data_IF_693011899557
#
_entry.id   IF_693011899557
#
_cell.length_a   1.000
_cell.length_b   1.000
_cell.length_c   1.000
_cell.angle_alpha   90.00
_cell.angle_beta   90.00
_cell.angle_gamma   90.00
#
_symmetry.space_group_name_H-M   'P 1'
#
loop_
_entity.id
_entity.type
_entity.pdbx_description
1 polymer ?
#
# COMPACT_ATOMS: atom_id res chain seq x y z
N UNK A 1 -4.98 -9.95 -4.67
CA UNK A 1 -5.12 -9.74 -2.81
C UNK A 1 -3.66 -10.30 -2.45
N UNK A 2 -2.97 -9.20 -1.72
CA UNK A 2 -1.77 -9.54 -1.29
C UNK A 2 -2.40 -10.21 0.03
N UNK A 3 -1.47 -10.98 0.92
CA UNK A 3 -1.36 -11.64 2.34
C UNK A 3 -0.08 -11.43 2.78
N UNK A 4 -0.37 -11.18 3.91
CA UNK A 4 1.65 -11.17 4.85
C UNK A 4 1.22 -11.78 6.09
N UNK A 5 1.72 -12.44 6.58
CA UNK A 5 1.86 -12.95 8.28
C UNK A 5 2.65 -11.85 8.45
N UNK A 6 2.86 -10.67 9.81
CA UNK A 6 3.48 -10.01 10.35
C UNK A 6 3.73 -10.16 11.77
N UNK A 7 4.56 -10.40 12.27
CA UNK A 7 4.96 -10.90 13.71
C UNK A 7 5.59 -9.33 14.45
N UNK A 8 4.79 -8.90 15.53
CA UNK A 8 4.99 -7.83 16.46
C UNK A 8 5.28 -8.31 17.68
N UNK A 9 5.71 -7.60 18.79
CA UNK A 9 5.57 -7.41 19.95
C UNK A 9 4.77 -6.75 20.34
N UNK A 10 3.88 -7.06 21.63
CA UNK A 10 2.75 -6.04 22.14
C UNK A 10 3.01 -6.58 23.90
N UNK A 11 2.49 -5.73 24.78
CA UNK A 11 2.28 -6.62 25.86
C UNK A 11 0.74 -6.91 25.96
N UNK A 12 0.78 -7.72 27.23
CA UNK A 12 0.13 -8.80 27.25
C UNK A 12 -0.79 -7.75 28.24
N UNK A 13 -2.32 -7.85 29.03
CA UNK A 13 -3.18 -7.17 30.00
C UNK A 13 -2.63 -7.71 31.34
N UNK A 14 -1.04 -8.18 31.45
CA UNK A 14 -0.56 -8.62 32.60
C UNK A 14 0.89 -7.58 32.42
N UNK A 15 1.19 -6.97 31.02
CA UNK A 15 1.75 -6.04 30.74
C UNK A 15 3.73 -7.36 30.96
N UNK A 16 2.89 -8.24 30.54
CA UNK A 16 4.01 -9.04 29.80
C UNK A 16 4.67 -8.83 28.40
N UNK A 17 5.68 -9.10 28.02
CA UNK A 17 5.99 -8.88 26.26
C UNK A 17 5.90 -10.53 25.33
N UNK A 18 4.87 -10.44 24.75
CA UNK A 18 4.65 -11.18 23.77
C UNK A 18 4.82 -11.22 22.49
N UNK A 19 5.35 -11.99 21.62
CA UNK A 19 5.05 -12.23 20.24
C UNK A 19 3.92 -12.83 19.79
N UNK A 20 3.45 -11.78 18.65
CA UNK A 20 1.67 -11.97 18.14
C UNK A 20 2.24 -12.28 16.83
N UNK A 21 1.93 -13.30 15.99
CA UNK A 21 1.96 -13.33 14.38
C UNK A 21 0.11 -13.58 13.92
N UNK A 22 0.32 -12.58 13.15
CA UNK A 22 -1.20 -12.46 12.31
C UNK A 22 -1.16 -12.55 11.01
N UNK A 23 -1.83 -12.82 10.16
CA UNK A 23 -2.29 -12.65 8.67
C UNK A 23 -3.14 -11.39 8.21
N UNK A 24 -2.61 -10.82 7.86
CA UNK A 24 -3.48 -9.38 7.69
C UNK A 24 -3.70 -10.10 5.80
N UNK A 25 -4.55 -9.11 5.28
CA UNK A 25 -5.02 -8.98 3.88
C UNK A 25 -5.13 -7.66 3.38
N UNK A 26 -4.76 -7.75 1.66
CA UNK A 26 -4.84 -6.27 1.20
C UNK A 26 -5.49 -6.60 -0.36
N UNK A 27 -6.71 -5.95 -0.58
CA UNK A 27 -7.57 -5.89 -1.50
C UNK A 27 -7.66 -4.71 -1.96
N UNK A 28 -6.86 -4.39 -3.59
CA UNK A 28 -7.12 -3.74 -4.44
C UNK A 28 -8.36 -3.75 -4.59
N UNK A 29 -9.41 -2.76 -4.00
CA UNK A 29 -11.09 -2.74 -5.25
C UNK A 29 -11.67 -1.49 -5.15
N UNK A 30 -12.41 -1.35 -5.71
CA UNK A 30 -13.36 0.10 -6.27
C UNK A 30 -13.73 0.75 -4.59
N UNK A 31 -14.30 -0.06 -3.59
CA UNK A 31 -14.36 0.56 -2.38
C UNK A 31 -13.49 0.76 -1.39
N UNK A 32 -11.90 0.44 -1.42
CA UNK A 32 -10.82 0.59 -1.25
C UNK A 32 -10.46 1.87 -1.56
N UNK A 33 -10.31 2.33 -2.95
CA UNK A 33 -10.21 3.36 -3.69
C UNK A 33 -10.97 4.19 -3.68
N UNK A 34 -12.73 4.51 -3.71
CA UNK A 34 -13.40 5.72 -3.16
C UNK A 34 -12.88 5.82 -1.12
N UNK A 35 -12.87 4.54 -0.41
CA UNK A 35 -12.42 4.99 0.71
C UNK A 35 -11.22 6.05 0.65
N UNK A 36 -9.77 5.87 0.04
CA UNK A 36 -8.70 6.80 -0.12
C UNK A 36 -9.29 8.09 -0.12
N UNK A 37 -9.55 8.11 -1.61
CA UNK A 37 -10.32 9.38 -1.92
C UNK A 37 -11.35 10.44 -1.10
N UNK A 38 -12.18 9.55 0.03
CA UNK A 38 -13.28 9.95 0.72
C UNK A 38 -11.83 10.92 1.86
N UNK A 39 -11.17 9.63 2.63
CA UNK A 39 -10.51 9.69 3.77
C UNK A 39 -9.31 11.18 3.41
N UNK A 40 -8.45 11.07 1.93
CA UNK A 40 -7.71 11.71 1.86
C UNK A 40 -8.53 13.45 1.43
N UNK A 41 -9.63 13.62 0.66
CA UNK A 41 -9.79 13.96 -0.68
C UNK A 41 -8.73 14.01 -1.41
N UNK A 42 -8.47 13.45 -1.67
CA UNK A 42 -7.18 13.40 -2.95
C UNK A 42 -7.56 12.41 -4.34
N UNK A 43 -7.15 12.61 -5.50
CA UNK A 43 -7.57 11.52 -6.46
C UNK A 43 -6.22 10.20 -6.02
N UNK A 44 -7.21 9.10 -5.92
CA UNK A 44 -6.08 8.08 -6.00
C UNK A 44 -4.92 7.87 -7.06
N UNK A 45 -5.57 7.67 -7.98
CA UNK A 45 -4.96 7.67 -9.51
C UNK A 45 -4.08 9.01 -9.77
N UNK A 46 -3.86 9.86 -9.51
CA UNK A 46 -3.18 11.28 -9.48
C UNK A 46 -2.32 10.52 -8.61
N UNK A 47 -2.50 10.12 -7.30
CA UNK A 47 -1.46 10.20 -6.01
C UNK A 47 -0.25 8.84 -6.44
N UNK A 48 -1.05 8.14 -6.89
CA UNK A 48 -0.50 6.57 -6.96
C UNK A 48 0.27 7.47 -8.41
N UNK A 49 0.21 7.97 -9.51
CA UNK A 49 0.96 8.11 -10.79
C UNK A 49 2.29 9.14 -10.08
N UNK A 50 2.07 10.04 -9.12
CA UNK A 50 3.39 10.34 -8.55
C UNK A 50 4.09 9.66 -7.85
N UNK A 51 3.73 8.72 -6.91
CA UNK A 51 4.75 7.94 -6.13
C UNK A 51 5.18 7.08 -7.62
N UNK A 52 4.36 6.20 -8.51
CA UNK A 52 5.47 5.64 -9.50
C UNK A 52 6.72 6.22 -10.38
N UNK A 53 6.06 7.96 -10.28
CA UNK A 53 6.98 8.84 -10.92
C UNK A 53 8.25 8.63 -10.06
N UNK A 54 8.23 8.97 -9.05
CA UNK A 54 9.26 9.58 -7.44
C UNK A 54 9.83 7.96 -7.84
N UNK A 55 9.72 7.02 -7.58
CA UNK A 55 9.89 5.74 -7.40
C UNK A 55 11.04 5.34 -9.09
N UNK A 56 9.68 5.16 -10.17
CA UNK A 56 11.43 5.04 -11.69
C UNK A 56 11.79 6.14 -11.52
N UNK A 57 12.02 7.41 -11.44
CA UNK A 57 13.08 8.59 -11.38
C UNK A 57 14.04 8.02 -10.61
N UNK A 58 13.90 7.69 -9.47
CA UNK A 58 14.77 7.32 -8.48
C UNK A 58 15.71 6.19 -9.33
N UNK A 59 14.72 4.69 -9.31
CA UNK A 59 15.49 3.09 -10.02
C UNK A 59 16.34 3.79 -11.08
N UNK A 60 15.80 4.72 -12.29
CA UNK A 60 16.76 5.09 -13.17
C UNK A 60 18.18 5.69 -12.96
N UNK A 61 17.78 6.70 -11.75
CA UNK A 61 19.29 7.48 -11.61
C UNK A 61 20.31 6.47 -10.98
N UNK A 62 19.66 4.98 -10.17
CA UNK A 62 20.35 4.27 -9.25
C UNK A 62 20.65 3.14 -10.37
N UNK A 63 20.20 3.30 -11.61
CA UNK A 63 20.40 1.77 -12.23
C UNK A 63 19.90 0.42 -11.68
N UNK A 64 18.69 0.50 -10.99
CA UNK A 64 17.78 -0.20 -10.35
C UNK A 64 17.00 -0.87 -11.83
N UNK A 65 17.50 -1.77 -12.67
CA UNK A 65 16.68 -2.63 -13.88
C UNK A 65 15.95 -3.36 -13.37
N UNK A 66 15.14 -3.59 -12.54
CA UNK A 66 14.58 -4.08 -11.71
C UNK A 66 12.59 -4.14 -11.84
N UNK A 67 12.29 -5.44 -12.85
CA UNK A 67 10.73 -5.69 -12.71
C UNK A 67 10.24 -5.79 -10.89
N UNK A 68 9.62 -4.73 -10.38
CA UNK A 68 9.09 -4.33 -9.51
C UNK A 68 8.46 -5.31 -8.46
N UNK A 69 8.32 -6.77 -9.00
CA UNK A 69 8.07 -8.10 -8.71
C UNK A 69 9.34 -8.82 -8.06
N UNK A 70 10.58 -8.30 -8.02
CA UNK A 70 11.55 -8.74 -7.91
C UNK A 70 12.50 -8.10 -7.47
N UNK A 71 12.69 -7.46 -6.55
CA UNK A 71 13.94 -6.42 -6.26
C UNK A 71 14.93 -7.26 -5.22
N UNK A 72 16.37 -6.98 -5.86
CA UNK A 72 17.03 -7.84 -4.95
C UNK A 72 17.24 -7.03 -3.65
N UNK A 73 18.38 -7.36 -2.58
CA UNK A 73 18.04 -6.43 -1.30
C UNK A 73 19.27 -5.10 -1.58
N UNK A 74 20.49 -5.23 -2.58
CA UNK A 74 20.95 -4.02 -3.04
C UNK A 74 19.98 -3.25 -3.81
N UNK A 75 19.31 -3.59 -4.22
CA UNK A 75 18.36 -2.69 -5.20
C UNK A 75 17.13 -2.22 -4.08
N UNK A 76 16.62 -3.01 -2.78
CA UNK A 76 15.91 -1.98 -2.33
C UNK A 76 16.75 -1.26 -1.26
N UNK A 77 17.63 -1.56 -1.11
CA UNK A 77 18.47 -0.31 -0.23
C UNK A 77 18.84 1.09 -1.10
N UNK A 78 19.29 0.54 -2.48
CA UNK A 78 19.33 1.96 -3.46
C UNK A 78 17.81 2.75 -3.64
N UNK A 79 16.84 2.06 -3.10
CA UNK A 79 15.48 2.68 -3.44
C UNK A 79 15.38 3.33 -2.00
N UNK A 80 15.99 3.13 -0.98
CA UNK A 80 15.29 3.42 0.16
C UNK A 80 15.32 5.13 0.26
N UNK A 81 16.01 5.81 -0.50
CA UNK A 81 15.37 7.65 -0.26
C UNK A 81 14.09 7.84 -0.70
N UNK A 82 13.71 6.77 -1.26
CA UNK A 82 11.49 7.29 -1.45
C UNK A 82 11.07 7.46 -0.11
N UNK A 83 11.24 6.68 1.25
CA UNK A 83 10.51 6.62 2.42
C UNK A 83 11.26 8.13 2.69
N UNK A 84 11.45 8.77 1.81
CA UNK A 84 11.80 10.73 2.02
C UNK A 84 11.65 11.34 1.38
N UNK A 85 10.90 10.64 0.21
CA UNK A 85 9.70 11.34 -0.39
C UNK A 85 8.73 11.23 -0.31
N UNK A 86 7.93 12.83 -0.31
CA UNK A 86 6.61 13.03 0.63
C UNK A 86 5.64 12.58 -0.84
N UNK A 87 5.40 12.30 -1.75
CA UNK A 87 4.78 11.87 -2.59
C UNK A 87 4.56 10.43 -2.67
N UNK A 88 5.80 9.77 -2.66
CA UNK A 88 5.33 8.17 -2.46
C UNK A 88 5.71 8.03 -1.22
N UNK A 89 5.72 8.71 0.07
CA UNK A 89 5.48 8.40 1.82
C UNK A 89 4.71 8.59 2.07
N UNK A 90 3.09 9.86 1.45
CA UNK A 90 1.93 10.00 1.71
C UNK A 90 1.29 9.51 1.31
N UNK A 91 1.54 8.37 -0.49
CA UNK A 91 0.65 7.60 -0.54
C UNK A 91 0.29 6.47 -0.50
N UNK A 92 1.97 6.00 0.54
CA UNK A 92 1.84 4.19 0.84
C UNK A 92 1.23 4.65 2.00
N UNK A 93 1.39 5.47 3.16
CA UNK A 93 0.59 5.65 4.53
C UNK A 93 -0.47 5.66 4.17
N UNK A 94 -1.11 6.50 3.40
CA UNK A 94 -2.85 6.75 3.32
C UNK A 94 -3.33 5.52 2.65
N UNK A 95 -2.66 4.79 1.82
CA UNK A 95 -3.12 3.15 0.89
C UNK A 95 -3.16 2.02 1.68
N UNK A 96 -2.44 1.43 2.24
CA UNK A 96 -2.12 0.65 3.12
C UNK A 96 -3.31 0.47 3.71
N UNK A 97 -3.53 1.61 4.70
CA UNK A 97 -4.99 1.20 5.65
C UNK A 97 -6.00 0.83 4.51
N UNK A 98 -6.43 1.71 3.68
CA UNK A 98 -7.38 1.60 3.15
C UNK A 98 -7.93 0.01 1.94
N UNK A 99 -6.83 -0.32 1.57
CA UNK A 99 -6.72 -1.75 1.32
C UNK A 99 -6.94 -3.05 2.02
N UNK A 100 -6.16 -2.86 3.37
CA UNK A 100 -6.33 -3.71 4.48
C UNK A 100 -7.63 -4.22 4.52
N UNK A 101 -8.41 -5.34 5.09
CA UNK A 101 -9.72 -5.81 5.40
C UNK A 101 -9.27 -7.22 6.40
N UNK A 102 -10.25 -7.36 7.29
CA UNK A 102 -10.68 -7.96 7.61
C UNK A 102 -11.48 -9.13 7.70
N UNK A 103 -11.71 -10.63 8.21
CA UNK A 103 -12.24 -11.45 7.82
C UNK A 103 -13.50 -11.58 9.12
N UNK A 104 -14.18 -11.69 8.67
CA UNK A 104 -15.86 -11.36 9.52
C UNK A 104 -16.40 -12.88 9.11
N UNK A 105 -16.72 -13.48 9.65
CA UNK A 105 -17.64 -14.43 9.24
C UNK A 105 -17.67 -15.17 8.32
N UNK A 106 -16.47 -15.15 7.42
CA UNK A 106 -15.79 -16.13 6.12
C UNK A 106 -16.04 -14.92 5.22
N UNK A 107 -16.24 -13.67 5.07
CA UNK A 107 -15.68 -12.34 4.74
C UNK A 107 -15.44 -11.54 5.00
N UNK A 108 -14.47 -11.16 3.48
CA UNK A 108 -13.48 -10.17 3.38
C UNK A 108 -14.37 -8.91 4.05
N UNK A 109 -14.08 -8.29 5.07
CA UNK A 109 -14.81 -6.36 5.37
C UNK A 109 -13.73 -5.97 4.70
N UNK A 110 -13.84 -4.63 4.41
CA UNK A 110 -12.95 -3.51 3.86
C UNK A 110 -13.81 -2.33 3.80
N UNK A 111 -13.82 -1.42 4.89
CA UNK A 111 -14.10 -0.21 5.58
C UNK A 111 -13.58 0.65 6.34
N UNK A 112 -13.94 1.35 6.85
CA UNK A 112 -13.52 2.65 7.61
C UNK A 112 -13.08 2.32 8.80
N UNK A 113 -13.75 1.65 9.56
CA UNK A 113 -13.21 1.14 11.00
C UNK A 113 -12.18 -0.09 10.34
N UNK A 114 -11.84 -0.68 9.37
CA UNK A 114 -10.54 -1.85 9.44
C UNK A 114 -9.52 -0.94 8.96
N UNK A 115 -9.98 0.55 8.60
CA UNK A 115 -8.59 1.53 8.03
C UNK A 115 -8.00 2.07 9.04
N UNK A 116 -9.35 2.49 10.05
CA UNK A 116 -8.43 2.60 10.94
C UNK A 116 -7.88 1.86 12.66
N UNK A 117 -8.06 0.50 12.41
CA UNK A 117 -7.64 -0.79 13.00
C UNK A 117 -5.85 -0.82 12.37
N UNK A 118 -5.99 -0.53 11.48
CA UNK A 118 -5.08 -0.85 10.37
C UNK A 118 -3.80 0.26 10.53
N UNK A 119 -4.73 2.01 10.59
CA UNK A 119 -3.71 2.68 10.74
C UNK A 119 -2.87 2.86 12.63
N UNK A 120 -3.57 2.26 12.94
CA UNK A 120 -3.32 2.01 14.81
C UNK A 120 -2.46 0.87 14.95
N UNK A 121 -2.31 0.03 13.84
CA UNK A 121 -1.77 -1.72 13.91
C UNK A 121 -0.39 -1.45 14.49
N UNK A 122 0.30 -2.42 15.17
CA UNK A 122 1.70 -2.20 15.46
C UNK A 122 2.31 -2.33 14.38
N UNK A 123 1.87 -3.62 13.52
CA UNK A 123 2.41 -3.96 12.31
C UNK A 123 2.51 -3.22 11.04
N UNK A 124 1.85 -2.07 11.24
CA UNK A 124 1.61 -0.94 9.97
C UNK A 124 3.06 -0.37 9.69
N UNK A 125 4.25 0.20 10.81
CA UNK A 125 5.15 0.73 10.21
C UNK A 125 5.62 -0.56 9.20
N UNK A 126 5.69 -1.68 9.49
CA UNK A 126 7.05 -2.69 8.85
C UNK A 126 6.31 -2.94 7.26
N UNK A 127 4.98 -2.22 6.74
CA UNK A 127 4.62 -2.49 5.44
C UNK A 127 5.15 -1.00 5.27
N UNK A 128 5.82 0.07 5.65
CA UNK A 128 6.50 0.75 4.93
C UNK A 128 7.74 1.14 4.68
N UNK A 129 7.65 0.08 3.33
CA UNK A 129 8.74 -0.59 2.72
C UNK A 129 9.17 -0.73 1.00
N UNK A 130 9.79 -0.58 0.77
CA UNK A 130 10.27 -0.34 -0.84
C UNK A 130 9.18 -2.02 -1.31
N UNK A 131 9.82 -3.04 -0.44
CA UNK A 131 9.25 -4.52 -1.06
C UNK A 131 7.69 -4.34 -1.08
N UNK A 132 7.03 -3.74 -0.05
CA UNK A 132 5.62 -4.00 0.30
C UNK A 132 5.07 -3.23 -0.93
N UNK A 133 5.47 -1.80 -1.41
CA UNK A 133 4.94 -0.65 -2.23
C UNK A 133 5.02 -1.67 -3.58
N UNK A 134 6.64 -2.69 -3.85
CA UNK A 134 6.66 -3.41 -4.98
C UNK A 134 5.37 -4.06 -5.17
N UNK A 135 5.47 -4.51 -4.27
CA UNK A 135 3.89 -6.02 -4.21
C UNK A 135 2.44 -5.35 -4.11
N UNK A 136 2.50 -4.19 -3.56
CA UNK A 136 1.13 -3.54 -4.28
C UNK A 136 1.15 -2.96 -4.96
N UNK A 137 1.98 -2.18 -5.90
CA UNK A 137 2.08 -2.08 -7.33
C UNK A 137 1.54 -3.34 -8.45
N UNK A 138 2.35 -4.31 -8.08
CA UNK A 138 1.82 -5.48 -9.18
C UNK A 138 0.73 -5.90 -8.75
N UNK A 139 -0.12 -5.81 -7.88
CA UNK A 139 -1.07 -6.19 -7.45
C UNK A 139 -2.09 -5.32 -8.05
N UNK A 140 -2.13 -4.04 -8.06
CA UNK A 140 -2.99 -2.58 -8.96
C UNK A 140 -2.21 -3.25 -10.26
N UNK A 141 -1.43 -3.84 -11.10
CA UNK A 141 -1.72 -3.51 -12.17
C UNK A 141 -2.06 -4.98 -12.71
N UNK A 142 -1.69 -6.05 -12.20
CA UNK A 142 -2.46 -7.42 -12.01
C UNK A 142 -3.98 -7.29 -11.92
N UNK A 143 -4.76 -6.23 -10.89
CA UNK A 143 -6.38 -6.05 -10.87
C UNK A 143 -6.71 -5.07 -11.26
N UNK A 144 -5.78 -4.26 -12.98
CA UNK A 144 -6.25 -3.58 -13.50
C UNK A 144 -7.64 -3.39 -14.38
N UNK A 145 -7.37 -4.61 -14.71
CA UNK A 145 -8.92 -4.90 -16.04
C UNK A 145 -10.13 -5.37 -15.17
N UNK A 146 -10.53 -5.46 -13.68
CA UNK A 146 -10.83 -5.35 -12.92
C UNK A 146 -11.81 -4.54 -11.77
N UNK A 147 -10.84 -3.41 -12.20
CA UNK A 147 -10.88 -2.37 -11.00
C UNK A 147 -11.13 -1.16 -12.40
N UNK A 148 -12.28 -0.51 -12.00
CA UNK A 148 -12.40 0.86 -12.86
C UNK A 148 -11.57 1.76 -12.68
N UNK A 149 -10.61 2.08 -13.99
CA UNK A 149 -9.68 3.01 -13.71
C UNK A 149 -9.97 4.50 -14.09
N UNK A 150 -9.52 5.12 -13.59
CA UNK A 150 -9.48 6.88 -13.72
C UNK A 150 -9.56 6.77 -15.62
N UNK A 151 -10.50 6.95 -16.38
CA UNK A 151 -9.95 7.35 -17.70
C UNK A 151 -10.31 8.65 -18.20
N UNK A 152 -9.62 9.57 -17.49
CA UNK A 152 -9.74 10.71 -18.00
C UNK A 152 -10.65 11.58 -19.14
N UNK A 153 -11.39 11.41 -19.29
CA UNK A 153 -12.51 11.75 -20.27
C UNK A 153 -11.14 12.74 -21.53
N UNK A 154 -11.39 11.82 -22.50
CA UNK A 154 -11.00 13.17 -23.61
C UNK A 154 -11.47 14.77 -23.35
N UNK A 155 -10.70 15.56 -22.79
CA UNK A 155 -11.24 17.02 -23.37
C UNK A 155 -11.77 17.28 -24.41
N UNK A 156 -13.02 17.15 -24.69
CA UNK A 156 -13.75 17.81 -25.59
C UNK A 156 -13.54 19.24 -25.65
N UNK A 157 -12.09 19.93 -26.38
CA UNK A 157 -11.83 21.09 -27.00
C UNK A 157 -12.83 21.31 -27.34
N UNK A 158 -13.84 22.92 -26.48
CA UNK A 158 -15.14 23.52 -26.70
C UNK A 158 -14.80 24.48 -27.46
#
# INVERSE_FOLDING_TARGET
MIKKELSFTAFDSYGEEREYTVTVRFLYSLPAIKMYEQRTGRNFFDDNQKALTAYTQLALATGVNGRLSALTDEEKVKLMPLLMEPDFMNFLTEVIPCLYGEVENGRLVQNELTAETASLAPWFGDLIDIGFFSDLFYEFNRSRAKVPQDRKKPQQKS
#
